data_IF_005167248633
#
_entry.id   IF_005167248633
#
_cell.length_a   1.000
_cell.length_b   1.000
_cell.length_c   1.000
_cell.angle_alpha   90.00
_cell.angle_beta   90.00
_cell.angle_gamma   90.00
#
_symmetry.space_group_name_H-M   'P 1'
#
loop_
_entity.id
_entity.type
_entity.pdbx_description
1 polymer ?
#
# COMPACT_ATOMS: atom_id res chain seq x y z
N UNK A 1 53.55 -4.37 -1.13
CA UNK A 1 52.90 -5.35 -0.72
C UNK A 1 51.70 -5.14 0.08
N UNK A 2 52.09 -4.03 0.77
CA UNK A 2 50.97 -3.15 2.12
C UNK A 2 49.67 -2.70 1.22
N UNK A 3 49.87 -2.02 0.16
CA UNK A 3 48.78 -1.58 -0.47
C UNK A 3 47.47 -2.26 -1.01
N UNK A 4 47.83 -3.69 -1.30
CA UNK A 4 47.50 -4.91 -2.33
C UNK A 4 46.21 -5.14 -1.30
N UNK A 5 47.08 -5.56 0.15
CA UNK A 5 46.76 -5.82 1.01
C UNK A 5 45.02 -4.97 1.73
N UNK A 6 45.52 -3.65 1.95
CA UNK A 6 44.60 -2.57 2.08
C UNK A 6 43.19 -2.86 1.14
N UNK A 7 43.83 -2.53 -0.10
CA UNK A 7 42.85 -2.63 -0.99
C UNK A 7 41.65 -3.89 -0.80
N UNK A 8 42.08 -5.21 -0.78
CA UNK A 8 41.66 -6.12 -0.65
C UNK A 8 40.67 -6.69 0.79
N UNK A 9 41.14 -5.87 1.60
CA UNK A 9 40.48 -5.58 2.99
C UNK A 9 39.51 -4.65 2.88
N UNK A 10 39.49 -3.73 2.44
CA UNK A 10 37.88 -3.06 1.60
C UNK A 10 37.45 -2.97 0.59
N UNK A 11 37.91 -4.15 -0.29
CA UNK A 11 36.73 -4.66 -0.87
C UNK A 11 36.10 -6.28 -0.54
N UNK A 12 36.76 -6.77 0.62
CA UNK A 12 35.93 -7.44 1.39
C UNK A 12 35.18 -6.45 2.26
N UNK A 13 35.67 -5.60 3.28
CA UNK A 13 34.39 -5.04 4.16
C UNK A 13 33.20 -4.45 3.31
N UNK A 14 33.69 -3.99 2.15
CA UNK A 14 32.54 -3.61 1.24
C UNK A 14 31.34 -4.54 0.22
N UNK A 15 31.66 -5.69 0.89
CA UNK A 15 31.19 -6.80 -0.05
C UNK A 15 30.39 -7.29 1.43
N UNK A 16 31.10 -7.79 2.03
CA UNK A 16 30.01 -7.83 3.44
C UNK A 16 29.55 -6.36 3.87
N UNK A 17 29.42 -5.26 3.56
CA UNK A 17 28.48 -4.16 4.50
C UNK A 17 27.40 -4.42 2.98
N UNK A 18 27.94 -4.62 2.01
CA UNK A 18 26.35 -4.98 0.68
C UNK A 18 25.46 -6.64 1.15
N UNK A 19 26.21 -6.60 1.34
CA UNK A 19 25.56 -8.44 1.52
C UNK A 19 24.77 -7.86 2.91
N UNK A 20 25.10 -7.54 4.16
CA UNK A 20 24.56 -6.95 5.18
C UNK A 20 23.04 -6.63 5.03
N UNK A 21 23.47 -5.03 3.92
CA UNK A 21 22.30 -4.06 3.42
C UNK A 21 21.36 -5.38 2.98
N UNK A 22 21.95 -6.10 1.61
CA UNK A 22 20.95 -6.95 1.00
C UNK A 22 20.04 -7.76 1.72
N UNK A 23 20.51 -8.16 3.09
CA UNK A 23 19.53 -9.05 3.77
C UNK A 23 18.63 -8.34 5.11
N UNK A 24 19.15 -7.04 5.33
CA UNK A 24 18.29 -6.54 5.73
C UNK A 24 16.37 -6.49 5.79
N UNK A 25 15.47 -6.45 6.61
CA UNK A 25 14.32 -6.75 6.26
C UNK A 25 13.64 -5.20 5.81
N UNK A 26 13.03 -5.61 5.03
CA UNK A 26 12.40 -4.51 3.96
C UNK A 26 11.42 -3.50 5.14
N UNK A 27 11.44 -2.05 4.48
CA UNK A 27 10.30 -1.54 5.23
C UNK A 27 9.51 -1.32 4.48
N UNK A 28 9.26 -1.54 3.30
CA UNK A 28 7.95 -1.13 2.60
C UNK A 28 7.50 -2.93 2.03
N UNK A 29 6.35 -3.38 2.30
CA UNK A 29 5.35 -4.18 2.38
C UNK A 29 5.78 -5.05 0.92
N UNK A 30 6.24 -6.40 1.62
CA UNK A 30 6.37 -7.61 0.69
C UNK A 30 6.06 -8.40 1.34
N UNK A 31 4.70 -8.70 1.04
CA UNK A 31 4.08 -9.90 1.00
C UNK A 31 3.05 -9.81 0.18
N UNK A 32 3.15 -11.68 -0.06
CA UNK A 32 2.28 -12.02 -1.04
C UNK A 32 0.47 -11.90 -0.58
N UNK A 33 -0.32 -12.65 -1.53
CA UNK A 33 -1.89 -12.85 -1.20
C UNK A 33 -2.24 -13.21 -0.18
N UNK A 34 -1.35 -14.51 0.12
CA UNK A 34 -1.30 -15.09 1.38
C UNK A 34 -0.38 -14.93 2.45
N UNK A 35 -0.25 -13.63 2.88
CA UNK A 35 0.60 -12.83 3.61
C UNK A 35 2.28 -13.87 3.87
N UNK A 36 2.23 -14.16 3.14
CA UNK A 36 4.01 -15.23 3.21
C UNK A 36 5.22 -13.87 2.38
N UNK A 37 6.28 -13.80 3.22
CA UNK A 37 7.38 -12.71 2.16
C UNK A 37 7.78 -12.88 1.09
N UNK A 38 7.47 -12.23 0.61
CA UNK A 38 7.80 -12.45 -1.24
C UNK A 38 9.14 -13.43 -1.40
N UNK A 39 9.23 -14.38 -2.87
CA UNK A 39 10.28 -14.50 -2.91
C UNK A 39 11.46 -13.82 -2.93
N UNK A 40 12.95 -13.86 -2.55
CA UNK A 40 14.20 -13.09 -2.93
C UNK A 40 14.26 -12.98 -1.53
N UNK A 41 14.99 -11.87 -1.31
CA UNK A 41 15.43 -10.84 0.13
C UNK A 41 14.47 -11.25 1.15
N UNK A 42 13.32 -10.59 1.08
CA UNK A 42 12.29 -10.48 1.84
C UNK A 42 12.31 -11.93 2.70
N UNK A 43 12.13 -13.48 1.75
CA UNK A 43 11.88 -14.39 2.43
C UNK A 43 13.22 -15.13 3.02
N UNK A 44 14.45 -14.42 2.14
CA UNK A 44 16.06 -14.72 3.06
C UNK A 44 15.98 -13.99 4.65
N UNK A 45 15.14 -12.31 4.90
CA UNK A 45 15.37 -11.66 6.05
C UNK A 45 14.46 -12.60 7.11
N UNK A 46 12.93 -12.96 6.25
CA UNK A 46 12.07 -13.11 7.05
C UNK A 46 12.71 -14.56 7.78
N UNK A 47 13.57 -15.45 7.66
CA UNK A 47 14.55 -16.58 7.76
C UNK A 47 15.41 -16.41 8.99
N UNK A 48 16.07 -15.67 8.66
CA UNK A 48 17.55 -14.94 8.93
C UNK A 48 17.05 -14.25 10.31
N UNK A 49 16.12 -13.25 10.29
CA UNK A 49 15.66 -12.04 11.16
C UNK A 49 14.03 -12.34 11.61
N UNK A 50 13.27 -13.15 11.97
CA UNK A 50 12.05 -13.36 11.77
C UNK A 50 11.52 -12.58 13.18
N UNK A 51 11.59 -12.17 13.96
CA UNK A 51 11.41 -11.27 14.79
C UNK A 51 11.03 -9.36 14.05
N UNK A 52 12.32 -9.42 13.96
CA UNK A 52 12.43 -7.82 12.98
C UNK A 52 11.74 -7.45 11.67
N UNK A 53 11.72 -8.87 10.79
CA UNK A 53 11.27 -8.37 10.04
C UNK A 53 9.35 -8.48 9.95
N UNK A 54 9.10 -9.37 10.53
CA UNK A 54 7.45 -9.64 11.07
C UNK A 54 7.00 -8.23 12.01
N UNK A 55 7.99 -7.43 12.79
CA UNK A 55 7.50 -6.21 13.35
C UNK A 55 7.57 -5.28 12.29
N UNK A 56 8.76 -4.89 10.84
CA UNK A 56 8.62 -3.91 9.66
C UNK A 56 7.48 -4.11 9.23
N UNK A 57 6.75 -5.60 8.87
CA UNK A 57 5.97 -5.64 7.75
C UNK A 57 4.74 -5.38 8.47
N UNK A 58 4.54 -5.84 9.93
CA UNK A 58 3.65 -5.02 10.52
C UNK A 58 3.63 -3.35 10.55
N UNK A 59 4.19 -2.35 10.85
CA UNK A 59 4.39 -1.67 10.43
C UNK A 59 3.93 -1.17 9.15
N UNK A 60 4.35 -1.61 8.55
CA UNK A 60 4.02 -1.85 6.85
C UNK A 60 2.48 -1.70 6.33
N UNK A 61 2.35 -2.98 6.80
CA UNK A 61 0.31 -3.26 7.08
C UNK A 61 -0.21 -1.89 7.31
N UNK A 62 -0.36 -1.73 8.76
CA UNK A 62 -0.85 -0.44 9.74
C UNK A 62 -0.75 0.82 8.77
N UNK A 63 0.89 1.20 8.55
CA UNK A 63 0.72 2.57 7.75
C UNK A 63 -0.17 2.28 6.54
N UNK A 64 -0.04 1.60 5.46
CA UNK A 64 -1.08 1.19 3.89
C UNK A 64 -2.26 1.58 5.05
N UNK A 65 -2.91 0.56 5.46
CA UNK A 65 -4.16 0.61 5.60
C UNK A 65 -4.43 1.73 6.48
N UNK A 66 -3.54 2.37 6.94
CA UNK A 66 -4.25 3.48 7.96
C UNK A 66 -4.50 5.02 6.71
N UNK A 67 -3.19 5.13 5.69
CA UNK A 67 -3.18 5.31 4.53
C UNK A 67 -4.71 5.67 3.62
N UNK A 68 -4.70 4.32 3.48
CA UNK A 68 -6.35 3.66 2.62
C UNK A 68 -7.84 4.04 3.33
N UNK A 69 -7.36 4.15 4.56
CA UNK A 69 -8.46 4.40 5.22
C UNK A 69 -8.61 5.95 5.41
N UNK A 70 -7.66 6.71 5.99
CA UNK A 70 -7.65 7.96 5.90
C UNK A 70 -8.12 8.87 4.71
N UNK A 71 -7.93 8.33 3.36
CA UNK A 71 -7.84 9.00 1.50
C UNK A 71 -10.11 9.05 1.57
N UNK A 72 -10.55 8.16 2.10
CA UNK A 72 -12.30 8.75 2.45
C UNK A 72 -12.67 9.90 3.19
N UNK A 73 -12.16 10.25 4.12
CA UNK A 73 -12.68 11.53 5.15
C UNK A 73 -12.12 12.56 4.67
N UNK A 74 -10.80 12.53 3.58
CA UNK A 74 -10.68 14.23 2.80
C UNK A 74 -11.51 14.00 0.88
N UNK A 75 -11.98 12.58 0.53
CA UNK A 75 -12.51 13.09 -0.28
C UNK A 75 -14.65 13.27 0.09
N UNK A 76 -14.66 12.49 1.38
CA UNK A 76 -16.29 12.72 1.27
C UNK A 76 -16.44 14.28 2.20
N UNK A 77 -15.49 14.47 2.21
CA UNK A 77 -15.72 16.09 3.09
C UNK A 77 -15.47 17.29 1.53
N UNK A 78 -14.85 16.81 0.55
CA UNK A 78 -14.62 17.83 -0.53
C UNK A 78 -15.92 17.29 -2.05
N UNK A 79 -16.16 16.38 -1.46
CA UNK A 79 -17.44 15.44 -2.21
C UNK A 79 -19.08 16.16 -1.77
N UNK A 80 -18.89 16.32 -0.41
CA UNK A 80 -19.89 17.57 0.69
C UNK A 80 -20.20 18.40 -0.05
N UNK A 81 -19.04 19.21 0.12
CA UNK A 81 -18.76 20.46 -0.64
C UNK A 81 -18.90 20.68 -2.03
N UNK A 82 -18.34 20.05 -2.72
CA UNK A 82 -19.25 19.81 -3.92
C UNK A 82 -19.90 19.92 -4.61
N UNK A 83 -21.44 19.18 -3.89
CA UNK A 83 -22.13 18.65 -3.88
C UNK A 83 -23.56 19.79 -3.14
N UNK A 84 -23.04 20.35 -1.76
CA UNK A 84 -23.39 21.17 -1.31
C UNK A 84 -23.05 22.44 -2.52
N UNK A 85 -22.27 22.73 -3.11
CA UNK A 85 -21.98 24.01 -4.45
C UNK A 85 -23.05 23.87 -5.49
N UNK A 86 -22.68 22.26 -5.94
CA UNK A 86 -23.59 21.88 -6.52
C UNK A 86 -25.27 22.33 -7.03
N UNK A 87 -25.95 21.88 -5.76
CA UNK A 87 -26.86 21.67 -5.50
C UNK A 87 -27.42 23.28 -5.10
N UNK A 88 -26.55 24.43 -5.08
CA UNK A 88 -26.92 25.69 -5.29
C UNK A 88 -26.96 26.23 -6.63
N UNK A 89 -26.54 25.72 -7.62
CA UNK A 89 -26.26 26.23 -8.69
C UNK A 89 -27.23 24.77 -9.68
N UNK A 90 -27.93 23.70 -9.20
CA UNK A 90 -28.80 23.00 -9.56
C UNK A 90 -30.37 23.72 -9.47
N UNK A 91 -30.89 24.37 -8.50
CA UNK A 91 -31.78 25.62 -8.59
C UNK A 91 -32.18 25.44 -9.50
N UNK A 92 -31.77 26.32 -11.18
CA UNK A 92 -32.05 26.98 -12.34
C UNK A 92 -31.95 26.19 -13.54
N UNK A 93 -31.39 25.17 -13.47
CA UNK A 93 -30.99 24.07 -14.68
C UNK A 93 -31.78 22.90 -14.57
N UNK A 94 -33.31 23.17 -14.47
CA UNK A 94 -33.82 21.59 -14.52
C UNK A 94 -35.19 21.76 -16.07
N UNK A 95 -34.75 22.45 -16.51
CA UNK A 95 -35.56 22.89 -17.75
C UNK A 95 -34.59 22.85 -19.09
N UNK A 96 -34.75 22.04 -20.12
CA UNK A 96 -33.78 21.85 -20.90
C UNK A 96 -32.42 21.36 -21.27
N UNK A 97 -32.28 19.76 -20.54
CA UNK A 97 -31.38 19.00 -21.00
C UNK A 97 -31.63 17.45 -21.65
N UNK A 98 -32.49 17.70 -22.42
CA UNK A 98 -31.97 17.21 -23.97
C UNK A 98 -30.69 16.39 -23.39
N UNK A 99 -29.71 15.57 -24.15
CA UNK A 99 -30.37 13.96 -24.81
C UNK A 99 -30.21 13.11 -24.15
N UNK A 100 -29.84 11.89 -24.49
CA UNK A 100 -29.49 10.50 -23.79
C UNK A 100 -28.03 10.37 -23.93
N UNK A 101 -26.80 10.91 -24.24
CA UNK A 101 -25.02 10.85 -24.11
C UNK A 101 -24.96 11.31 -22.93
N UNK A 102 -25.75 11.91 -21.58
CA UNK A 102 -24.94 11.93 -20.47
C UNK A 102 -24.93 10.67 -19.71
N UNK A 103 -26.48 9.97 -19.87
CA UNK A 103 -26.26 8.97 -18.81
C UNK A 103 -25.93 8.06 -19.21
N UNK A 104 -25.27 7.13 -19.97
CA UNK A 104 -24.06 6.45 -20.54
C UNK A 104 -23.26 6.93 -19.58
N UNK A 105 -22.03 7.85 -20.17
CA UNK A 105 -21.10 8.75 -19.16
C UNK A 105 -21.09 8.93 -18.05
N UNK A 106 -22.33 8.58 -16.87
CA UNK A 106 -22.48 8.98 -15.96
C UNK A 106 -22.40 7.51 -15.36
N UNK A 107 -23.30 6.77 -15.95
CA UNK A 107 -23.52 4.96 -15.34
C UNK A 107 -22.12 4.10 -15.69
N UNK A 108 -21.58 4.48 -16.88
CA UNK A 108 -19.97 4.03 -16.98
C UNK A 108 -18.91 5.06 -15.96
N UNK A 109 -19.23 6.15 -15.58
CA UNK A 109 -18.41 6.52 -14.08
C UNK A 109 -18.62 6.14 -12.96
N UNK A 110 -19.88 6.08 -13.05
CA UNK A 110 -20.16 5.85 -11.47
C UNK A 110 -19.93 3.96 -11.22
N UNK A 111 -19.57 2.67 -12.69
CA UNK A 111 -19.07 1.78 -12.84
C UNK A 111 -17.65 1.77 -12.27
N UNK A 112 -16.54 2.49 -12.68
CA UNK A 112 -15.36 2.84 -12.50
C UNK A 112 -15.74 3.08 -10.97
N UNK A 113 -16.26 3.70 -10.94
CA UNK A 113 -15.55 4.71 -8.89
C UNK A 113 -16.43 3.59 -8.22
N UNK A 114 -17.48 2.72 -8.65
CA UNK A 114 -17.76 1.22 -7.80
C UNK A 114 -16.22 0.39 -8.22
N UNK A 115 -15.84 0.27 -9.03
CA UNK A 115 -14.85 -0.94 -9.43
C UNK A 115 -13.60 -0.61 -8.52
N UNK A 116 -12.88 1.04 -8.61
CA UNK A 116 -12.09 1.38 -7.83
C UNK A 116 -12.35 1.59 -6.19
N UNK A 117 -13.41 1.30 -6.14
CA UNK A 117 -14.13 1.39 -4.60
C UNK A 117 -13.96 -0.23 -4.15
N UNK A 118 -14.11 -1.25 -5.06
CA UNK A 118 -14.27 -2.38 -4.30
C UNK A 118 -12.97 -2.97 -4.54
N UNK A 119 -11.95 -2.75 -5.44
CA UNK A 119 -10.62 -3.16 -5.55
C UNK A 119 -9.94 -2.53 -4.25
N UNK A 120 -10.45 -1.23 -3.88
CA UNK A 120 -9.85 -0.68 -2.34
C UNK A 120 -10.22 -1.35 -1.39
N UNK A 121 -11.33 -1.98 -0.90
CA UNK A 121 -11.62 -2.40 -0.07
C UNK A 121 -11.56 -3.76 -0.10
N UNK A 122 -10.98 -4.52 -1.30
CA UNK A 122 -10.29 -5.75 -1.24
C UNK A 122 -8.71 -5.82 -0.43
N UNK A 123 -8.57 -4.86 -1.12
CA UNK A 123 -6.97 -4.87 -0.39
C UNK A 123 -6.88 -4.22 1.00
N UNK A 124 -8.09 -3.69 1.63
CA UNK A 124 -7.96 -3.52 2.87
C UNK A 124 -7.85 -4.95 3.87
N UNK A 125 -9.14 -5.23 3.27
CA UNK A 125 -9.06 -6.46 3.95
C UNK A 125 -7.96 -7.60 3.81
N UNK A 126 -7.48 -7.26 2.98
CA UNK A 126 -6.08 -8.41 2.52
C UNK A 126 -5.64 -8.16 3.74
N UNK A 127 -4.95 -6.04 3.70
CA UNK A 127 -4.27 -6.51 4.68
C UNK A 127 -4.70 -6.40 6.75
N UNK A 128 -5.76 -6.21 6.47
CA UNK A 128 -6.75 -6.43 8.22
C UNK A 128 -6.19 -8.19 8.47
N UNK A 129 -6.04 -8.96 7.23
CA UNK A 129 -6.28 -10.49 7.21
C UNK A 129 -4.32 -10.81 7.33
N UNK A 130 -3.36 -9.92 6.74
CA UNK A 130 -1.85 -10.16 7.32
C UNK A 130 -1.68 -9.62 8.46
N UNK A 131 -2.06 -8.28 8.88
CA UNK A 131 -2.07 -7.76 10.24
C UNK A 131 -2.35 -8.89 11.33
N UNK A 132 -3.74 -9.57 11.28
CA UNK A 132 -4.07 -10.96 12.50
C UNK A 132 -3.02 -11.94 12.02
N UNK A 133 -2.53 -12.80 10.94
CA UNK A 133 -1.15 -13.32 10.81
C UNK A 133 -0.35 -13.19 11.47
N UNK A 134 0.28 -11.85 11.14
CA UNK A 134 1.74 -11.33 11.70
C UNK A 134 1.86 -11.19 13.20
N UNK A 135 0.93 -10.50 13.38
CA UNK A 135 0.38 -11.03 15.17
C UNK A 135 0.69 -12.02 15.98
N UNK A 136 -0.23 -12.66 14.80
CA UNK A 136 0.02 -14.56 15.57
C UNK A 136 1.62 -15.00 15.58
N UNK A 137 2.27 -15.12 14.48
CA UNK A 137 3.85 -14.99 14.31
C UNK A 137 4.64 -14.56 15.40
N UNK A 138 4.36 -13.21 15.82
CA UNK A 138 5.07 -12.50 16.55
C UNK A 138 4.70 -13.10 18.46
N UNK A 139 3.39 -13.57 18.40
CA UNK A 139 3.00 -13.87 20.00
C UNK A 139 3.39 -15.41 20.03
N UNK A 140 4.04 -16.25 19.10
CA UNK A 140 4.92 -17.44 19.22
C UNK A 140 6.40 -17.12 19.07
#
# INVERSE_FOLDING_TARGET
>A
MATLRLRDMLLIGAGLGFLAWAVTPPSSLSLDESCKPTNGPPAISATLFPGTFWEKQLMAVLIERDDLLARPARRARIDAQIQAEASAIEGRMDRLNREQGRVDDRAEKERRDMAEQSARLKRIAWLMGCEGEIRQRLAN
#
